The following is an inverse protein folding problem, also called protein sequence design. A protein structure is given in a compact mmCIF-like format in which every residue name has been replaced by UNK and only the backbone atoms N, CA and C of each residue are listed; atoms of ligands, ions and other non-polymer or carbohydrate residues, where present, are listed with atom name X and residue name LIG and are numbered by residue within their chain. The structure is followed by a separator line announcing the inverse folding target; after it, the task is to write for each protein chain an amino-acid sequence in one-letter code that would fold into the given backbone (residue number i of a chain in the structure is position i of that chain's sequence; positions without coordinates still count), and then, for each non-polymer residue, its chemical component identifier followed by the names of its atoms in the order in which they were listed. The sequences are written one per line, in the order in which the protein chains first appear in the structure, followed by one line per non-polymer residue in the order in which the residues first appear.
data_IF_401224747089
#
_entry.id   IF_401224747089
#
_cell.length_a   1.000
_cell.length_b   1.000
_cell.length_c   1.000
_cell.angle_alpha   90.00
_cell.angle_beta   90.00
_cell.angle_gamma   90.00
#
_symmetry.space_group_name_H-M   'P 1'
#
loop_
_entity.id
_entity.type
_entity.pdbx_description
1 polymer ?
#
# COMPACT_ATOMS: atom_id res chain seq x y z
N UNK A 1 -3.77 -12.39 -12.67
CA UNK A 1 -3.26 -13.15 -11.22
C UNK A 1 -2.92 -14.50 -11.67
N UNK A 2 -3.15 -15.28 -12.37
CA UNK A 2 -2.64 -16.36 -12.38
C UNK A 2 -1.19 -16.49 -12.84
N UNK A 3 -0.42 -15.50 -13.54
CA UNK A 3 0.73 -15.59 -13.73
C UNK A 3 1.80 -15.47 -12.17
N UNK A 4 1.05 -14.61 -11.77
CA UNK A 4 2.04 -13.84 -10.06
C UNK A 4 1.77 -15.23 -9.30
N UNK A 5 0.46 -16.20 -9.57
CA UNK A 5 0.58 -17.49 -8.60
C UNK A 5 0.95 -18.22 -9.02
N UNK A 6 1.59 -18.16 -10.59
CA UNK A 6 2.85 -19.49 -10.69
C UNK A 6 4.22 -18.86 -10.71
N UNK A 7 4.56 -17.73 -10.50
CA UNK A 7 5.95 -17.24 -9.78
C UNK A 7 5.96 -17.33 -8.30
N UNK A 8 4.98 -17.36 -7.64
CA UNK A 8 5.05 -17.43 -6.28
C UNK A 8 5.16 -18.98 -6.05
N UNK A 9 5.13 -20.10 -6.63
CA UNK A 9 5.29 -21.26 -6.31
C UNK A 9 6.43 -22.02 -6.77
N UNK A 10 7.25 -20.87 -7.84
CA UNK A 10 8.35 -20.90 -8.30
C UNK A 10 9.31 -20.74 -7.29
N UNK A 11 8.61 -19.37 -6.49
CA UNK A 11 9.78 -18.59 -5.28
C UNK A 11 9.78 -19.30 -4.06
N UNK A 12 8.63 -20.41 -3.53
CA UNK A 12 8.73 -21.29 -2.45
C UNK A 12 9.94 -22.22 -2.64
N UNK A 13 9.91 -22.51 -3.92
CA UNK A 13 11.04 -23.50 -4.29
C UNK A 13 12.62 -23.11 -3.96
N UNK A 14 12.63 -22.06 -3.83
CA UNK A 14 13.73 -20.79 -4.10
C UNK A 14 14.72 -20.78 -5.17
N UNK A 15 12.99 -20.51 -6.49
CA UNK A 15 13.44 -20.71 -7.60
C UNK A 15 13.53 -18.51 -8.32
N UNK A 16 14.48 -17.81 -7.55
CA UNK A 16 14.13 -16.46 -8.06
C UNK A 16 14.39 -15.75 -9.48
N UNK A 17 14.62 -17.00 -10.71
CA UNK A 17 14.61 -16.55 -11.53
C UNK A 17 13.26 -15.52 -12.09
N UNK A 18 12.11 -15.44 -11.99
CA UNK A 18 11.04 -14.80 -12.14
C UNK A 18 10.30 -13.92 -11.26
N UNK A 19 11.88 -13.26 -10.26
CA UNK A 19 11.54 -12.40 -9.07
C UNK A 19 11.25 -11.07 -9.91
N UNK A 20 12.34 -10.65 -10.79
CA UNK A 20 12.31 -9.56 -11.43
C UNK A 20 11.00 -9.58 -12.27
N UNK A 21 10.16 -9.89 -12.92
CA UNK A 21 8.42 -10.03 -13.52
C UNK A 21 7.45 -10.20 -12.17
N UNK A 22 7.68 -10.86 -10.98
CA UNK A 22 7.47 -10.75 -10.02
C UNK A 22 6.98 -9.30 -9.51
N UNK A 23 8.41 -8.61 -9.10
CA UNK A 23 8.68 -7.42 -9.09
C UNK A 23 8.00 -6.24 -9.49
N UNK A 24 8.10 -6.42 -10.69
CA UNK A 24 7.21 -5.16 -11.89
C UNK A 24 5.77 -5.54 -11.57
N UNK A 25 5.54 -6.75 -11.42
CA UNK A 25 3.93 -6.83 -11.40
C UNK A 25 3.41 -6.22 -10.13
N UNK A 26 4.17 -6.24 -9.09
CA UNK A 26 3.26 -5.60 -7.82
C UNK A 26 4.11 -4.71 -7.11
N UNK A 27 4.67 -3.97 -7.87
CA UNK A 27 5.72 -2.96 -6.97
C UNK A 27 4.92 -1.62 -6.86
N UNK A 28 3.55 -1.17 -7.68
CA UNK A 28 3.27 0.05 -7.43
C UNK A 28 2.31 -0.40 -6.66
N UNK A 29 1.45 -1.83 -6.55
CA UNK A 29 0.52 -2.08 -5.53
C UNK A 29 1.34 -2.07 -4.01
N UNK A 30 2.42 -2.34 -3.76
CA UNK A 30 3.26 -2.46 -2.54
C UNK A 30 3.80 -0.78 -2.16
N UNK A 31 3.94 -0.14 -3.24
CA UNK A 31 4.47 1.51 -3.26
C UNK A 31 3.44 2.46 -2.74
N UNK A 32 2.43 1.82 -3.31
CA UNK A 32 0.54 2.66 -2.76
C UNK A 32 0.33 2.46 -0.99
N UNK A 33 0.45 0.90 -0.69
CA UNK A 33 0.22 0.63 0.46
C UNK A 33 1.23 1.35 1.54
N UNK A 34 2.30 1.90 1.14
CA UNK A 34 3.62 2.44 2.55
C UNK A 34 3.38 3.59 1.91
N UNK A 35 3.62 4.54 0.47
CA UNK A 35 3.64 6.05 0.51
C UNK A 35 2.53 6.77 1.50
N UNK A 36 1.76 5.99 0.91
CA UNK A 36 0.04 6.90 1.95
C UNK A 36 -0.22 6.50 3.23
N UNK A 37 0.87 6.38 3.83
CA UNK A 37 1.66 6.22 5.04
C UNK A 37 2.36 6.91 6.02
N UNK A 38 3.47 6.57 5.00
CA UNK A 38 5.21 7.41 5.24
C UNK A 38 4.94 8.54 4.43
N UNK A 39 4.27 9.09 3.29
CA UNK A 39 4.09 10.46 2.93
C UNK A 39 5.66 11.02 2.59
N UNK A 40 6.72 10.08 2.66
CA UNK A 40 8.69 10.14 2.49
C UNK A 40 8.72 9.00 0.89
N UNK A 41 9.20 9.38 -0.25
CA UNK A 41 9.81 8.47 -1.13
C UNK A 41 10.73 7.78 -0.63
N UNK A 42 11.77 8.37 -0.37
CA UNK A 42 12.99 7.83 -0.01
C UNK A 42 12.99 6.39 1.46
N UNK A 43 12.10 6.90 2.06
CA UNK A 43 11.71 5.48 3.34
C UNK A 43 10.38 4.59 2.58
N UNK A 44 9.57 5.37 1.62
CA UNK A 44 8.53 3.99 1.27
C UNK A 44 9.58 3.27 -0.08
N UNK A 45 10.75 3.62 -0.61
CA UNK A 45 11.60 2.56 -1.39
C UNK A 45 12.62 1.70 0.07
N UNK A 46 12.98 2.12 0.92
CA UNK A 46 13.49 1.26 1.92
C UNK A 46 12.42 0.24 2.60
N UNK A 47 11.23 0.49 2.54
CA UNK A 47 10.24 0.05 3.53
C UNK A 47 9.73 -1.16 2.24
N UNK A 48 10.03 -0.83 0.64
CA UNK A 48 9.48 -1.56 -0.51
C UNK A 48 10.54 -2.72 -0.56
N UNK A 49 11.83 -2.60 -0.34
CA UNK A 49 12.72 -3.71 -0.14
C UNK A 49 12.83 -4.83 0.69
N UNK A 50 12.32 -3.97 2.00
CA UNK A 50 11.62 -4.76 3.04
C UNK A 50 10.81 -5.61 3.12
N UNK A 51 9.71 -5.34 2.45
CA UNK A 51 8.52 -5.30 2.37
C UNK A 51 8.79 -6.98 1.20
N UNK A 52 9.33 -6.80 0.32
CA UNK A 52 9.81 -8.36 -0.45
C UNK A 52 10.68 -9.04 0.69
N UNK A 53 12.26 -8.66 1.17
CA UNK A 53 12.26 -9.65 1.57
C UNK A 53 11.96 -10.56 2.63
N UNK A 54 10.88 -9.53 3.86
CA UNK A 54 9.79 -10.66 4.50
C UNK A 54 8.58 -10.79 3.72
N UNK A 55 8.51 -10.89 2.58
CA UNK A 55 7.25 -11.97 1.81
C UNK A 55 7.96 -13.03 1.29
N UNK A 56 9.52 -12.93 0.61
CA UNK A 56 9.92 -14.50 0.91
C UNK A 56 10.69 -15.00 2.14
N UNK A 57 10.87 -14.11 3.13
CA UNK A 57 11.20 -15.12 4.17
C UNK A 57 9.95 -15.94 4.88
N UNK A 58 8.62 -15.46 4.45
CA UNK A 58 7.19 -15.82 4.70
C UNK A 58 6.36 -16.68 3.81
N UNK A 59 6.74 -16.75 2.81
CA UNK A 59 6.57 -17.18 1.50
C UNK A 59 5.68 -18.62 1.27
N UNK A 60 6.13 -19.23 2.28
CA UNK A 60 5.72 -20.63 2.72
C UNK A 60 4.06 -20.43 3.07
N UNK A 61 3.82 -19.41 4.10
CA UNK A 61 2.75 -19.15 4.51
C UNK A 61 1.78 -18.81 4.03
N UNK A 62 2.01 -18.22 2.69
CA UNK A 62 1.25 -18.13 1.56
C UNK A 62 0.10 -18.91 1.23
N UNK A 63 -1.14 -18.87 1.34
CA UNK A 63 -1.94 -20.14 0.87
C UNK A 63 -2.82 -19.59 -1.01
N UNK A 64 -1.98 -21.01 -1.25
CA UNK A 64 -2.32 -20.44 -2.90
C UNK A 64 -3.68 -20.51 -2.72
N UNK A 65 -3.87 -19.53 -4.04
CA UNK A 65 -5.67 -19.16 -4.35
C UNK A 65 -5.84 -17.98 -3.41
N UNK A 66 -4.89 -17.64 -2.62
CA UNK A 66 -5.32 -16.17 -1.73
C UNK A 66 -5.13 -15.24 -2.42
N UNK A 67 -4.88 -14.11 -2.61
CA UNK A 67 -4.51 -12.73 -3.67
C UNK A 67 -3.42 -12.29 -2.91
N UNK A 68 -2.75 -12.00 -4.20
CA UNK A 68 -1.27 -12.05 -3.20
C UNK A 68 -0.76 -10.87 -3.28
N UNK A 69 -1.35 -9.72 -4.14
CA UNK A 69 -1.44 -8.23 -3.28
C UNK A 69 -2.07 -7.86 -2.37
N UNK A 70 -3.31 -8.24 -1.41
CA UNK A 70 -3.54 -8.44 -0.18
C UNK A 70 -2.54 -8.98 0.56
N UNK A 71 -1.71 -10.12 0.52
CA UNK A 71 -0.70 -10.51 1.30
C UNK A 71 0.52 -9.34 1.27
N UNK A 72 0.68 -9.33 -0.44
CA UNK A 72 1.99 -8.16 -0.13
C UNK A 72 1.74 -6.83 0.56
N UNK A 73 0.35 -6.23 0.26
CA UNK A 73 -0.16 -4.95 1.01
C UNK A 73 0.00 -4.95 2.99
N UNK A 74 -0.43 -6.32 2.87
CA UNK A 74 -0.82 -6.52 4.89
C UNK A 74 0.89 -6.30 5.25
N UNK A 75 1.66 -7.23 4.18
CA UNK A 75 3.27 -7.11 5.01
C UNK A 75 3.59 -5.34 4.92
N UNK A 76 3.53 -4.69 3.88
CA UNK A 76 3.83 -3.53 3.53
C UNK A 76 3.36 -2.48 4.31
N UNK A 77 2.08 -2.42 4.59
CA UNK A 77 1.45 -1.36 5.30
C UNK A 77 2.08 -2.04 6.72
N UNK A 78 1.82 -3.13 7.28
CA UNK A 78 2.69 -3.44 8.69
C UNK A 78 3.97 -2.62 8.62
N UNK A 79 4.59 -2.67 7.92
CA UNK A 79 6.36 -2.08 8.30
C UNK A 79 5.97 -0.66 7.94
N UNK A 80 5.20 -0.09 7.51
CA UNK A 80 4.78 1.27 6.63
C UNK A 80 4.49 2.15 8.26
N UNK A 81 3.39 1.41 8.61
CA UNK A 81 2.74 1.72 10.35
C UNK A 81 3.64 0.96 11.54
N UNK A 82 4.82 0.98 11.63
CA UNK A 82 6.13 0.21 12.36
C UNK A 82 6.63 1.40 12.04
N UNK A 83 7.34 2.03 11.32
CA UNK A 83 8.15 3.03 10.59
C UNK A 83 7.99 4.31 11.00
N UNK A 84 6.45 4.53 10.68
CA UNK A 84 5.90 5.77 10.85
C UNK A 84 5.72 5.86 12.44
N UNK A 85 5.18 5.65 12.76
CA UNK A 85 5.27 4.73 14.87
C UNK A 85 6.96 5.00 15.14
N UNK A 86 7.41 4.78 14.88
CA UNK A 86 8.86 4.70 14.92
C UNK A 86 9.80 6.34 15.17
N UNK A 87 9.30 6.77 13.86
CA UNK A 87 9.87 8.11 13.80
C UNK A 87 9.27 8.87 14.46
N UNK A 88 7.78 8.95 14.60
CA UNK A 88 6.64 9.68 15.05
C UNK A 88 7.29 9.94 16.69
N UNK A 89 7.81 8.58 17.33
CA UNK A 89 8.31 8.76 19.24
C UNK A 89 9.53 9.26 18.81
N UNK A 90 10.46 9.21 17.94
CA UNK A 90 11.77 9.82 17.71
C UNK A 90 11.66 11.63 17.68
N UNK A 91 10.59 12.43 16.66
CA UNK A 91 10.14 13.49 16.98
C UNK A 91 9.36 13.48 18.55
N UNK A 92 8.58 13.00 19.35
CA UNK A 92 8.42 13.72 19.98
C UNK A 92 9.13 13.51 21.43
N UNK A 93 10.57 12.67 21.37
CA UNK A 93 11.44 12.81 22.17
C UNK A 93 12.99 13.55 21.82
N UNK A 94 12.68 14.30 20.68
CA UNK A 94 13.55 15.53 19.92
C UNK A 94 12.74 16.52 19.69
N UNK A 95 12.50 17.88 20.06
CA UNK A 95 12.19 19.07 19.37
C UNK A 95 12.06 19.29 18.07
N UNK A 96 11.07 19.02 17.39
CA UNK A 96 10.90 19.07 15.86
C UNK A 96 12.09 19.41 14.92
N UNK A 97 11.76 18.49 14.04
CA UNK A 97 12.05 18.68 12.51
C UNK A 97 10.78 18.62 11.89
N UNK A 98 10.74 19.71 10.80
CA UNK A 98 9.62 19.65 10.10
C UNK A 98 9.71 18.88 8.95
N UNK A 99 9.00 17.80 8.01
CA UNK A 99 9.68 17.43 7.06
C UNK A 99 9.52 18.43 5.38
N UNK A 100 10.60 18.32 5.29
CA UNK A 100 10.10 19.29 4.21
C UNK A 100 9.75 18.15 2.88
N UNK A 101 9.15 18.53 1.82
CA UNK A 101 8.64 17.98 0.16
C UNK A 101 9.76 17.82 -0.67
N UNK A 102 9.96 16.67 -0.54
CA UNK A 102 11.35 16.46 -2.03
C UNK A 102 10.18 16.89 -3.30
N UNK A 103 11.26 17.04 -4.09
CA UNK A 103 10.84 17.83 -5.41
C UNK A 103 10.57 16.55 -6.30
N UNK A 104 9.69 16.92 -7.00
CA UNK A 104 8.63 15.73 -8.62
C UNK A 104 9.92 15.08 -9.41
N UNK A 105 9.39 13.66 -9.63
CA UNK A 105 9.26 13.50 -10.94
C UNK A 105 7.93 13.40 -11.94
N UNK A 106 7.87 13.77 -12.86
CA UNK A 106 6.22 14.56 -13.39
C UNK A 106 6.12 12.57 -13.84
N UNK A 107 5.13 11.83 -13.64
CA UNK A 107 4.79 10.86 -14.02
C UNK A 107 2.88 10.89 -13.32
N UNK A 108 2.64 9.38 -14.36
CA UNK A 108 1.19 9.63 -14.14
C UNK A 108 0.52 9.13 -12.60
N UNK A 109 2.03 8.81 -11.32
CA UNK A 109 2.01 9.04 -10.41
C UNK A 109 1.17 10.15 -9.50
N UNK A 110 1.59 11.56 -9.86
CA UNK A 110 1.43 12.68 -9.58
C UNK A 110 -0.09 12.71 -9.40
N UNK A 111 -1.27 12.56 -10.89
CA UNK A 111 -2.51 13.14 -10.68
C UNK A 111 -3.46 11.93 -9.83
N UNK A 112 -3.08 10.58 -9.56
CA UNK A 112 -3.11 10.25 -8.44
C UNK A 112 -3.28 10.29 -6.67
N UNK A 113 -1.94 11.08 -6.94
CA UNK A 113 -2.03 11.62 -5.52
C UNK A 113 -2.46 12.88 -5.01
N UNK A 114 -2.70 13.46 -6.21
CA UNK A 114 -3.42 15.14 -6.24
C UNK A 114 -4.71 14.56 -5.97
N UNK A 115 -5.25 13.46 -6.45
CA UNK A 115 -6.63 12.64 -6.04
C UNK A 115 -6.92 12.49 -4.67
N UNK A 116 -5.82 11.43 -4.54
CA UNK A 116 -5.87 10.75 -3.30
C UNK A 116 -6.01 11.71 -1.89
N UNK A 117 -5.00 12.97 -2.07
CA UNK A 117 -4.90 13.90 -1.07
C UNK A 117 -6.43 14.64 -0.59
N UNK A 118 -7.22 14.81 -1.66
CA UNK A 118 -8.50 14.85 -0.79
C UNK A 118 -9.22 13.83 0.00
N UNK A 119 -8.95 12.98 -0.13
CA UNK A 119 -9.36 12.18 1.14
C UNK A 119 -8.64 11.96 2.54
N UNK A 120 -9.66 11.72 3.69
CA UNK A 120 -8.65 11.53 5.01
C UNK A 120 -7.77 9.93 5.03
N UNK A 121 -6.87 10.24 5.49
CA UNK A 121 -5.72 8.92 5.70
C UNK A 121 -6.49 7.88 5.60
N UNK A 122 -7.73 7.60 6.54
CA UNK A 122 -8.21 6.41 6.15
C UNK A 122 -9.28 5.96 5.24
N UNK A 123 -9.85 6.75 4.85
CA UNK A 123 -10.10 6.93 3.69
C UNK A 123 -9.26 6.53 1.76
N UNK A 124 -8.14 7.15 2.04
CA UNK A 124 -7.44 7.18 1.32
C UNK A 124 -6.57 5.59 1.49
N UNK A 125 -6.02 4.90 2.79
CA UNK A 125 -5.99 4.23 2.44
C UNK A 125 -7.26 3.15 2.19
N UNK A 126 -8.55 2.89 2.59
CA UNK A 126 -9.29 2.23 2.02
C UNK A 126 -9.69 1.88 0.93
N UNK A 127 -9.69 3.50 -0.46
CA UNK A 127 -9.74 3.45 -1.66
C UNK A 127 -8.97 2.73 -2.33
N UNK A 128 -7.15 3.11 -1.49
CA UNK A 128 -6.16 2.28 -2.48
C UNK A 128 -5.70 1.08 -2.34
N UNK A 129 -6.67 0.66 -0.85
CA UNK A 129 -6.49 -0.72 -1.20
C UNK A 129 -7.80 -2.00 -2.01
N UNK A 130 -9.11 -0.71 -2.32
CA UNK A 130 -9.74 -1.46 -2.95
C UNK A 130 -9.33 -0.89 -4.23
N UNK A 131 -9.23 -0.29 -5.06
CA UNK A 131 -8.95 0.57 -6.44
C UNK A 131 -7.59 -0.20 -6.99
N UNK A 132 -6.67 0.27 -6.18
CA UNK A 132 -5.06 0.11 -6.84
C UNK A 132 -4.58 -1.39 -6.34
N UNK A 133 -5.28 -1.85 -5.35
CA UNK A 133 -4.46 -3.28 -4.92
C UNK A 133 -5.51 -4.29 -4.91
N UNK A 134 -6.56 -4.37 -5.61
CA UNK A 134 -7.71 -4.87 -5.94
C UNK A 134 -8.29 -5.87 -4.83
N UNK A 135 -8.17 -5.48 -3.28
CA UNK A 135 -8.91 -6.23 -2.19
C UNK A 135 -10.40 -6.19 -2.40
N UNK A 136 -10.86 -7.15 -1.92
CA UNK A 136 -12.44 -7.19 -1.62
C UNK A 136 -12.45 -6.26 -0.42
N UNK A 137 -13.67 -6.24 -0.08
CA UNK A 137 -13.77 -5.20 1.28
C UNK A 137 -14.02 -5.88 2.27
N UNK A 138 -13.91 -7.02 2.46
CA UNK A 138 -13.40 -8.18 3.32
C UNK A 138 -11.86 -8.42 3.64
N UNK A 139 -11.33 -8.27 2.18
CA UNK A 139 -9.90 -8.65 2.70
C UNK A 139 -8.98 -6.98 3.47
N UNK A 140 -10.09 -5.85 3.05
CA UNK A 140 -9.59 -4.76 3.58
C UNK A 140 -9.98 -4.70 5.46
N UNK A 141 -11.07 -5.20 5.14
CA UNK A 141 -11.53 -5.22 6.87
C UNK A 141 -10.43 -6.25 7.69
N UNK A 142 -9.87 -7.24 7.22
CA UNK A 142 -8.93 -8.05 8.09
C UNK A 142 -7.85 -7.32 7.95
N UNK A 143 -7.52 -6.26 6.79
CA UNK A 143 -6.19 -5.83 6.63
C UNK A 143 -5.59 -4.24 7.60
N UNK A 144 -6.63 -4.16 7.44
CA UNK A 144 -7.06 -2.51 8.10
C UNK A 144 -7.63 -2.70 9.81
N UNK A 145 -7.59 -4.23 9.79
CA UNK A 145 -8.18 -4.30 11.41
C UNK A 145 -9.84 -3.31 11.36
N UNK A 146 -10.60 -3.70 10.90
CA UNK A 146 -12.18 -2.78 10.96
C UNK A 146 -12.93 -3.37 10.43
N UNK A 147 -14.56 -3.28 11.20
CA UNK A 147 -15.70 -4.41 11.07
C UNK A 147 -15.65 -3.85 9.17
N UNK A 148 -16.52 -5.07 8.76
CA UNK A 148 -16.76 -4.96 7.02
C UNK A 148 -17.81 -3.62 6.92
N UNK A 149 -18.73 -3.60 7.85
CA UNK A 149 -19.57 -2.18 7.75
C UNK A 149 -19.10 -0.96 7.58
N UNK A 150 -18.23 -1.05 8.40
CA UNK A 150 -17.21 0.48 8.53
C UNK A 150 -16.65 0.31 7.33
N UNK A 151 -15.73 -0.67 7.00
CA UNK A 151 -15.22 -0.16 5.44
C UNK A 151 -15.79 -0.16 4.62
N UNK A 152 -17.12 -0.69 4.54
CA UNK A 152 -17.99 -0.32 3.32
C UNK A 152 -18.34 1.63 3.41
N UNK A 153 -18.65 1.96 4.76
CA UNK A 153 -19.58 3.11 5.07
C UNK A 153 -18.07 4.40 4.07
N UNK A 154 -16.69 3.63 5.15
CA UNK A 154 -15.81 4.46 4.44
C UNK A 154 -14.92 5.27 3.04
N UNK A 155 -15.37 3.55 2.66
CA UNK A 155 -15.59 3.59 0.86
C UNK A 155 -16.56 4.55 0.35
N UNK A 156 -17.65 4.17 0.35
CA UNK A 156 -18.81 5.19 -0.12
C UNK A 156 -18.61 6.45 0.66
N UNK A 157 -17.82 6.85 1.46
CA UNK A 157 -17.56 8.15 2.05
C UNK A 157 -17.03 8.98 1.20
N UNK A 158 -15.96 7.92 1.03
CA UNK A 158 -14.46 8.47 0.10
C UNK A 158 -15.07 9.12 -1.29
N UNK A 159 -15.71 7.90 -2.07
CA UNK A 159 -16.18 7.76 -3.49
C UNK A 159 -17.00 9.34 -3.28
N UNK A 160 -17.78 9.54 -2.65
CA UNK A 160 -18.53 10.30 -2.89
C UNK A 160 -17.72 11.95 -2.99
N UNK A 161 -16.75 11.85 -1.77
CA UNK A 161 -16.17 13.33 -1.24
C UNK A 161 -15.39 13.24 -2.87
N UNK A 162 -14.98 11.99 -3.47
CA UNK A 162 -14.19 12.13 -4.86
C UNK A 162 -15.09 12.35 -6.22
N UNK A 163 -15.75 11.90 -6.11
CA UNK A 163 -17.12 12.51 -7.51
C UNK A 163 -17.96 14.03 -6.87
N UNK A 164 -17.81 14.61 -6.22
CA UNK A 164 -17.73 15.93 -5.96
C UNK A 164 -17.03 16.95 -5.91
N UNK A 165 -15.70 16.55 -5.54
CA UNK A 165 -14.54 17.36 -6.50
C UNK A 165 -14.07 17.13 -7.42
N UNK A 166 -14.21 15.91 -8.36
CA UNK A 166 -14.00 15.82 -9.26
C UNK A 166 -14.88 16.40 -10.56
N UNK A 167 -16.14 16.00 -9.77
CA UNK A 167 -17.36 17.01 -10.84
C UNK A 167 -16.80 18.69 -11.04
N UNK A 168 -16.19 18.67 -9.84
CA UNK A 168 -15.82 20.38 -10.10
C UNK A 168 -14.48 21.07 -10.46
N UNK A 169 -13.73 20.11 -11.54
CA UNK A 169 -12.81 20.24 -11.91
C UNK A 169 -12.66 20.05 -13.22
N UNK A 170 -13.70 19.37 -13.93
CA UNK A 170 -14.23 19.31 -14.80
C UNK A 170 -15.28 19.94 -15.29
#
# INVERSE_FOLDING_TARGET
MDQIHAIIEELKKRNYQSFDTFYNLTKNQVFYAIINIVKDQDLAEDIMQDTYVKFLEKIEQYKSGSNPYAYLSTIARNLAINTYNREKRVINSQEIVESIPSPEEETDQEDIFKILDLLEDVEKEVVTLHIINDLKFREIADTIDKPLGTVLWIYNKAIKKLRAKVGDIL
#
